data_IF_366774846637
#
_entry.id   IF_366774846637
#
_cell.length_a   1.000
_cell.length_b   1.000
_cell.length_c   1.000
_cell.angle_alpha   90.00
_cell.angle_beta   90.00
_cell.angle_gamma   90.00
#
_symmetry.space_group_name_H-M   'P 1'
#
loop_
_entity.id
_entity.type
_entity.pdbx_description
1 polymer ?
#
# COMPACT_ATOMS: atom_id res chain seq x y z
N UNK A 1 9.37 -20.78 -25.56
CA UNK A 1 8.21 -20.73 -24.90
C UNK A 1 8.91 -19.18 -23.69
N UNK A 2 8.27 -18.15 -24.15
CA UNK A 2 8.68 -16.92 -23.08
C UNK A 2 8.49 -16.97 -22.25
N UNK A 3 8.65 -16.96 -20.98
CA UNK A 3 8.43 -16.94 -19.63
C UNK A 3 7.74 -15.61 -19.76
N UNK A 4 6.42 -15.64 -19.35
CA UNK A 4 5.77 -14.45 -19.18
C UNK A 4 5.77 -13.69 -17.70
N UNK A 5 6.57 -13.00 -17.28
CA UNK A 5 6.96 -11.57 -16.61
C UNK A 5 5.68 -10.67 -16.20
N UNK A 6 5.14 -10.62 -15.09
CA UNK A 6 4.34 -9.68 -15.07
C UNK A 6 4.86 -8.36 -14.05
N UNK A 7 4.98 -7.25 -14.71
CA UNK A 7 5.35 -6.39 -13.82
C UNK A 7 5.18 -5.01 -13.98
N UNK A 8 4.63 -4.71 -12.74
CA UNK A 8 3.57 -3.38 -12.85
C UNK A 8 4.12 -2.59 -11.60
N UNK A 9 3.98 -0.94 -12.08
CA UNK A 9 4.03 -0.05 -11.04
C UNK A 9 2.95 1.13 -10.94
N UNK A 10 3.12 1.49 -9.52
CA UNK A 10 1.65 2.23 -9.02
C UNK A 10 2.45 3.33 -8.04
N UNK A 11 1.62 4.15 -8.11
CA UNK A 11 1.94 5.51 -6.85
C UNK A 11 0.87 5.44 -6.13
N UNK A 12 0.96 5.77 -5.08
CA UNK A 12 -0.19 6.08 -4.17
C UNK A 12 0.58 7.14 -3.77
N UNK A 13 -0.88 7.85 -3.05
CA UNK A 13 -0.49 9.30 -2.34
C UNK A 13 -0.82 9.07 -0.70
N UNK A 14 -0.51 9.92 0.38
CA UNK A 14 -0.07 9.91 2.13
C UNK A 14 -1.92 10.61 1.66
N UNK A 15 -1.97 10.54 3.36
CA UNK A 15 -3.58 10.88 3.52
C UNK A 15 -3.28 11.38 5.06
N UNK A 16 -3.47 12.81 5.30
CA UNK A 16 -3.72 13.31 6.85
C UNK A 16 -5.27 13.17 7.32
N UNK A 17 -5.91 12.44 8.13
CA UNK A 17 -6.86 12.92 8.81
C UNK A 17 -7.28 13.82 9.79
N UNK A 18 -8.54 14.21 9.15
CA UNK A 18 -8.86 15.76 9.79
C UNK A 18 -9.63 15.37 10.54
N UNK A 19 -10.59 14.19 10.61
CA UNK A 19 -11.31 13.50 12.00
C UNK A 19 -10.35 12.02 12.23
N UNK A 20 -9.89 11.86 13.44
CA UNK A 20 -9.25 10.63 13.73
C UNK A 20 -9.79 9.37 13.99
N UNK A 21 -8.91 8.31 12.88
CA UNK A 21 -8.89 7.14 13.49
C UNK A 21 -8.38 6.96 14.87
N UNK A 22 -9.15 6.85 15.99
CA UNK A 22 -8.03 6.04 17.11
C UNK A 22 -8.97 5.09 17.88
N UNK A 23 -8.41 3.92 17.70
CA UNK A 23 -8.87 2.39 18.84
C UNK A 23 -9.52 1.75 18.21
N UNK A 24 -9.29 0.78 18.18
CA UNK A 24 -9.81 -0.66 17.24
C UNK A 24 -10.86 -1.64 18.59
N UNK A 25 -11.94 -1.29 17.98
CA UNK A 25 -12.90 -2.65 18.33
C UNK A 25 -12.72 -4.06 17.82
N UNK A 26 -11.85 -4.65 17.28
CA UNK A 26 -11.48 -5.63 16.89
C UNK A 26 -9.96 -5.54 15.64
N UNK A 27 -8.92 -6.21 16.83
CA UNK A 27 -7.71 -5.97 15.96
C UNK A 27 -7.51 -7.14 15.08
N UNK A 28 -7.71 -8.09 14.63
CA UNK A 28 -7.65 -9.07 14.35
C UNK A 28 -7.87 -8.65 12.42
N UNK A 29 -9.46 -8.01 12.67
CA UNK A 29 -10.08 -7.69 11.19
C UNK A 29 -10.07 -5.95 11.06
N UNK A 30 -9.15 -5.22 12.10
CA UNK A 30 -8.75 -4.01 12.29
C UNK A 30 -10.13 -3.14 11.99
N UNK A 31 -11.00 -3.15 12.94
CA UNK A 31 -12.25 -2.44 12.57
C UNK A 31 -12.36 -1.19 13.57
N UNK A 32 -12.58 -0.36 13.22
CA UNK A 32 -12.60 0.81 14.02
C UNK A 32 -13.82 0.89 15.14
N UNK A 33 -13.17 2.19 16.23
CA UNK A 33 -14.12 2.35 17.17
C UNK A 33 -15.07 3.58 16.46
N UNK A 34 -14.73 4.22 15.61
CA UNK A 34 -15.30 5.12 15.06
C UNK A 34 -15.18 5.81 13.23
N UNK A 35 -15.62 6.00 12.51
CA UNK A 35 -15.52 6.40 11.18
C UNK A 35 -14.32 7.66 11.87
N UNK A 36 -13.52 7.60 10.35
CA UNK A 36 -12.50 8.95 10.42
C UNK A 36 -13.01 9.56 8.78
N UNK A 37 -12.28 10.40 8.58
CA UNK A 37 -12.54 10.95 7.46
C UNK A 37 -10.47 12.14 7.20
N UNK A 38 -10.53 11.54 5.90
CA UNK A 38 -8.94 12.45 5.94
C UNK A 38 -9.06 12.89 4.60
N UNK A 39 -8.06 14.25 4.29
CA UNK A 39 -7.87 14.54 3.02
C UNK A 39 -6.21 13.77 2.39
N UNK A 40 -6.42 13.28 1.00
CA UNK A 40 -5.20 12.50 0.15
C UNK A 40 -4.72 14.11 0.20
N UNK A 41 -3.68 13.94 -0.19
CA UNK A 41 -2.61 15.05 -0.14
C UNK A 41 -1.67 14.62 -1.96
N UNK A 42 -1.14 15.67 -2.52
CA UNK A 42 -0.59 15.74 -3.82
C UNK A 42 0.84 14.67 -3.98
N UNK A 43 0.57 13.83 -4.54
CA UNK A 43 1.57 12.76 -5.49
C UNK A 43 2.66 13.70 -5.42
N UNK A 44 2.74 15.19 -5.71
CA UNK A 44 3.87 15.83 -6.62
C UNK A 44 5.04 16.27 -5.23
N UNK A 45 4.64 15.85 -4.08
CA UNK A 45 4.82 16.61 -3.09
C UNK A 45 5.40 15.25 -1.64
N UNK A 46 4.41 14.24 -1.77
CA UNK A 46 4.69 13.24 -1.07
C UNK A 46 4.13 11.99 -1.69
N UNK A 47 4.58 10.55 -2.10
CA UNK A 47 4.04 9.28 -2.43
C UNK A 47 4.85 8.21 -2.30
N UNK A 48 4.56 7.22 -1.95
CA UNK A 48 5.19 5.96 -1.86
C UNK A 48 4.97 5.16 -4.13
N UNK A 49 5.99 4.77 -4.43
CA UNK A 49 6.24 4.03 -5.52
C UNK A 49 6.19 2.76 -5.24
N UNK A 50 5.70 1.52 -5.50
CA UNK A 50 5.72 0.28 -5.90
C UNK A 50 6.21 0.18 -6.86
N UNK A 51 6.79 -1.04 -6.98
CA UNK A 51 6.92 -1.93 -8.09
C UNK A 51 6.27 -3.48 -7.44
N UNK A 52 5.48 -4.17 -8.53
CA UNK A 52 5.16 -5.87 -8.40
C UNK A 52 5.50 -6.36 -9.65
N UNK A 53 6.17 -7.45 -9.18
CA UNK A 53 6.50 -8.62 -9.83
C UNK A 53 6.11 -10.19 -9.56
N UNK A 54 5.45 -10.54 -10.60
CA UNK A 54 5.31 -12.00 -10.78
C UNK A 54 5.72 -12.77 -11.87
N UNK A 55 6.65 -13.98 -11.67
CA UNK A 55 6.96 -14.80 -12.51
C UNK A 55 6.64 -16.26 -12.21
N UNK A 56 6.47 -17.18 -12.70
CA UNK A 56 6.26 -18.65 -12.37
C UNK A 56 7.60 -19.28 -11.93
N UNK A 57 8.87 -18.29 -11.98
CA UNK A 57 10.69 -18.45 -11.38
C UNK A 57 10.78 -18.57 -10.11
N UNK A 58 9.57 -17.93 -9.86
CA UNK A 58 10.11 -17.33 -8.23
C UNK A 58 10.03 -18.30 -6.93
N UNK A 59 10.16 -18.65 -6.33
CA UNK A 59 10.71 -19.97 -5.61
C UNK A 59 9.92 -18.93 -4.09
N UNK A 60 9.90 -17.59 -3.84
CA UNK A 60 9.81 -17.05 -2.77
C UNK A 60 9.41 -15.64 -2.27
N UNK A 61 8.28 -14.60 -1.90
CA UNK A 61 7.84 -13.89 -1.97
C UNK A 61 9.15 -12.34 -1.27
N UNK A 62 9.29 -12.09 -2.02
CA UNK A 62 10.44 -11.10 -1.15
C UNK A 62 10.26 -9.21 -1.26
N UNK A 63 10.12 -8.60 -0.78
CA UNK A 63 9.88 -6.98 -0.33
C UNK A 63 11.61 -6.94 -0.36
N UNK A 64 11.39 -5.17 -0.99
CA UNK A 64 12.82 -4.24 -0.69
C UNK A 64 12.01 -2.96 -0.63
N UNK A 65 12.46 -2.13 0.40
CA UNK A 65 11.80 -1.27 1.22
C UNK A 65 13.14 -0.09 1.20
N UNK A 66 13.38 0.92 0.44
CA UNK A 66 14.01 1.78 0.06
C UNK A 66 15.49 1.39 -0.05
N UNK A 67 15.85 0.08 -0.24
CA UNK A 67 17.24 -0.83 -0.54
C UNK A 67 17.12 -1.66 0.14
#
# INVERSE_FOLDING_TARGET
MRENMDIITCIAPVNIAVIKYWGKRNEELILPLNDSISATLCMDEMRAKTTVMASPTFTEDKIWLNG
#
